data_IF_790256052632
#
_entry.id   IF_790256052632
#
_cell.length_a   1.000
_cell.length_b   1.000
_cell.length_c   1.000
_cell.angle_alpha   90.00
_cell.angle_beta   90.00
_cell.angle_gamma   90.00
#
_symmetry.space_group_name_H-M   'P 1'
#
loop_
_entity.id
_entity.type
_entity.pdbx_description
1 polymer ?
#
# COMPACT_ATOMS: atom_id res chain seq x y z
N UNK A 1 0.17 -15.46 -5.92
CA UNK A 1 1.03 -15.19 -5.05
C UNK A 1 1.27 -15.71 -3.73
N UNK A 2 1.63 -16.40 -2.77
CA UNK A 2 1.88 -16.13 -1.50
C UNK A 2 1.94 -15.08 -0.21
N UNK A 3 2.28 -14.24 -1.00
CA UNK A 3 2.51 -13.01 -0.26
C UNK A 3 0.79 -12.44 -0.07
N UNK A 4 -0.13 -12.88 -0.89
CA UNK A 4 -1.41 -12.32 -0.85
C UNK A 4 -1.94 -13.38 -0.37
N UNK A 5 -2.10 -14.58 0.04
CA UNK A 5 -2.61 -15.42 0.97
C UNK A 5 -2.07 -15.02 2.55
N UNK A 6 -1.00 -14.26 2.56
CA UNK A 6 -0.73 -14.07 4.34
C UNK A 6 -1.30 -12.65 4.43
N UNK A 7 -1.84 -11.81 3.66
CA UNK A 7 -2.61 -10.73 4.12
C UNK A 7 -3.93 -10.99 3.45
N UNK A 8 -4.53 -12.19 3.34
CA UNK A 8 -5.72 -12.53 3.59
C UNK A 8 -6.57 -12.08 2.29
N UNK A 9 -5.92 -11.68 1.32
CA UNK A 9 -6.48 -11.45 -0.43
C UNK A 9 -6.91 -13.02 -0.49
N UNK A 10 -7.96 -13.07 -0.79
CA UNK A 10 -8.92 -13.96 -1.08
C UNK A 10 -9.39 -14.07 -2.39
N UNK A 11 -9.28 -13.22 -3.50
CA UNK A 11 -9.42 -13.27 -4.91
C UNK A 11 -8.25 -11.93 -4.89
N UNK A 12 -6.76 -12.10 -5.68
CA UNK A 12 -5.98 -11.26 -6.33
C UNK A 12 -6.44 -10.45 -7.25
N UNK A 13 -8.05 -10.60 -8.35
CA UNK A 13 -8.47 -10.43 -9.37
C UNK A 13 -9.41 -9.13 -8.70
N UNK A 14 -10.03 -9.64 -7.50
CA UNK A 14 -11.00 -8.46 -7.13
C UNK A 14 -10.35 -7.43 -6.75
N UNK A 15 -10.36 -6.09 -7.02
CA UNK A 15 -9.85 -4.52 -6.38
C UNK A 15 -9.80 -4.44 -4.95
N UNK A 16 -10.90 -4.72 -4.39
CA UNK A 16 -11.21 -4.54 -3.12
C UNK A 16 -10.33 -5.10 -1.90
N UNK A 17 -10.41 -6.43 -2.07
CA UNK A 17 -9.39 -7.71 -1.94
C UNK A 17 -7.48 -7.40 -1.91
N UNK A 18 -7.43 -6.98 -3.61
CA UNK A 18 -6.65 -6.63 -3.77
C UNK A 18 -5.90 -5.49 -3.07
N UNK A 19 -6.24 -4.52 -2.62
CA UNK A 19 -6.36 -3.00 -1.80
C UNK A 19 -5.88 -3.34 -0.58
N UNK A 20 -6.92 -3.81 0.12
CA UNK A 20 -6.99 -4.33 1.61
C UNK A 20 -5.80 -5.16 1.74
N UNK A 21 -5.40 -6.15 0.96
CA UNK A 21 -4.36 -6.90 1.29
C UNK A 21 -2.90 -6.12 1.04
N UNK A 22 -2.43 -5.38 -0.39
CA UNK A 22 -1.38 -4.48 -0.79
C UNK A 22 -1.38 -3.70 0.36
N UNK A 23 -2.25 -3.01 1.18
CA UNK A 23 -1.90 -1.67 2.53
C UNK A 23 -1.74 -2.44 3.53
N UNK A 24 -2.32 -3.69 3.85
CA UNK A 24 -2.14 -4.68 5.02
C UNK A 24 -0.34 -4.67 5.12
N UNK A 25 0.02 -5.45 3.59
CA UNK A 25 1.67 -5.47 3.84
C UNK A 25 2.17 -4.68 3.43
N UNK A 26 1.92 -3.20 2.96
CA UNK A 26 2.39 -2.05 2.80
C UNK A 26 2.92 -1.55 4.05
N UNK A 27 1.77 -1.48 5.54
CA UNK A 27 1.94 -1.58 7.03
C UNK A 27 2.87 -2.07 7.53
N UNK A 28 2.96 -3.20 7.44
CA UNK A 28 3.78 -4.28 8.05
C UNK A 28 5.34 -4.16 7.64
N UNK A 29 5.26 -3.58 6.14
CA UNK A 29 7.00 -3.18 5.86
C UNK A 29 6.91 -1.79 6.72
N UNK A 30 6.44 -0.65 6.54
CA UNK A 30 7.02 0.45 6.89
C UNK A 30 6.74 0.23 8.33
N UNK A 31 6.65 -0.54 8.86
CA UNK A 31 6.50 -0.95 10.24
C UNK A 31 8.16 -1.71 10.67
N UNK A 32 8.04 -2.46 9.86
CA UNK A 32 9.74 -3.19 9.88
C UNK A 32 10.70 -3.13 9.41
N UNK A 33 10.61 -1.53 8.33
CA UNK A 33 11.79 -0.95 8.07
C UNK A 33 11.86 0.62 8.75
N UNK A 34 10.97 0.64 9.43
CA UNK A 34 10.99 1.88 10.60
C UNK A 34 10.68 3.24 9.43
N UNK A 35 9.90 3.66 8.56
CA UNK A 35 9.95 4.43 7.88
C UNK A 35 10.59 4.32 6.75
N UNK A 36 11.54 3.81 6.53
CA UNK A 36 12.74 4.09 5.86
C UNK A 36 12.14 3.85 4.07
N UNK A 37 11.73 4.46 3.72
CA UNK A 37 10.96 4.71 2.30
C UNK A 37 11.62 3.76 1.33
N UNK A 38 12.91 3.84 1.08
CA UNK A 38 13.62 2.75 0.25
C UNK A 38 13.48 1.61 0.07
N UNK A 39 13.63 1.16 1.68
CA UNK A 39 13.67 -0.14 1.93
C UNK A 39 12.49 -0.90 2.19
N UNK A 40 11.24 0.12 1.94
CA UNK A 40 10.01 -0.59 2.40
C UNK A 40 9.74 -0.88 0.88
N UNK A 41 10.04 0.25 0.05
CA UNK A 41 9.68 0.07 -1.67
C UNK A 41 10.53 -1.14 -2.15
N UNK A 42 11.74 -1.00 -1.57
CA UNK A 42 12.42 -2.48 -2.18
C UNK A 42 12.02 -3.69 -1.92
N UNK A 43 11.75 -3.86 -0.71
CA UNK A 43 10.65 -5.25 0.04
C UNK A 43 9.47 -5.02 -0.66
N UNK A 44 8.49 -4.23 -0.38
CA UNK A 44 7.42 -4.22 -1.55
C UNK A 44 7.49 -5.01 -3.05
N UNK A 45 8.94 -4.40 -3.52
CA UNK A 45 9.03 -4.88 -4.73
C UNK A 45 9.50 -6.08 -5.19
N UNK A 46 10.58 -6.23 -4.74
CA UNK A 46 11.64 -7.25 -4.47
C UNK A 46 11.41 -8.63 -3.70
N UNK A 47 10.56 -8.44 -2.53
CA UNK A 47 10.64 -9.13 -1.47
C UNK A 47 11.38 -8.69 0.06
N UNK A 48 10.58 -8.97 0.89
CA UNK A 48 11.52 -8.81 2.29
C UNK A 48 13.08 -9.75 2.53
N UNK A 49 13.56 -11.23 2.01
CA UNK A 49 14.02 -11.83 1.90
C UNK A 49 14.82 -11.56 1.46
N UNK A 50 15.46 -10.71 0.08
CA UNK A 50 16.41 -10.41 -1.03
C UNK A 50 16.22 -8.98 -0.46
N UNK A 51 15.57 -8.24 0.40
CA UNK A 51 16.25 -6.77 1.40
C UNK A 51 17.15 -7.38 1.91
N UNK A 52 17.01 -8.82 3.03
CA UNK A 52 17.69 -8.73 3.99
C UNK A 52 18.64 -9.61 3.68
N UNK A 53 18.92 -10.51 2.55
CA UNK A 53 20.05 -11.14 1.70
C UNK A 53 21.07 -10.20 1.11
N UNK A 54 20.98 -9.08 0.75
CA UNK A 54 21.67 -8.23 -0.03
C UNK A 54 21.61 -6.94 1.25
N UNK A 55 21.32 -6.87 2.35
CA UNK A 55 21.61 -6.36 3.68
C UNK A 55 21.10 -4.67 3.33
N UNK A 56 20.46 -4.89 2.61
CA UNK A 56 19.70 -2.95 1.75
C UNK A 56 18.90 -3.47 0.64
N UNK A 57 18.89 -2.29 -0.39
CA UNK A 57 18.78 -2.21 -1.61
C UNK A 57 18.86 -3.52 -2.18
N UNK A 58 18.27 -4.54 -2.37
CA UNK A 58 19.30 -5.69 -4.02
C UNK A 58 19.74 -4.77 -5.31
N UNK A 59 20.43 -5.40 -6.07
CA UNK A 59 20.32 -4.38 -7.12
C UNK A 59 19.90 -4.84 -8.41
N UNK A 60 18.76 -5.30 -8.25
CA UNK A 60 17.89 -5.83 -9.37
C UNK A 60 17.30 -4.55 -9.80
N UNK A 61 18.37 -4.37 -11.51
CA UNK A 61 17.35 -3.17 -12.06
C UNK A 61 15.90 -2.72 -12.32
N UNK A 62 15.01 -3.95 -11.77
CA UNK A 62 13.64 -3.45 -11.70
C UNK A 62 13.66 -2.41 -10.42
N UNK A 63 13.73 -3.09 -9.46
CA UNK A 63 13.86 -2.29 -7.83
C UNK A 63 14.05 -1.32 -8.13
N UNK A 64 15.65 -0.69 -8.41
CA UNK A 64 15.81 0.62 -8.48
C UNK A 64 15.35 1.13 -9.31
N UNK A 65 14.69 0.72 -10.50
CA UNK A 65 13.74 1.74 -11.19
C UNK A 65 12.57 1.63 -10.73
N UNK A 66 11.91 1.00 -9.92
CA UNK A 66 10.48 0.74 -8.94
C UNK A 66 10.80 2.17 -8.07
N UNK A 67 11.79 2.20 -7.30
CA UNK A 67 12.04 3.37 -6.24
C UNK A 67 12.62 4.45 -6.46
N UNK A 68 13.17 4.69 -7.69
CA UNK A 68 13.06 5.92 -8.63
C UNK A 68 11.57 6.46 -9.34
N UNK A 69 10.65 5.50 -9.90
CA UNK A 69 9.68 6.04 -10.69
C UNK A 69 8.82 6.60 -9.51
N UNK A 70 8.33 5.74 -8.23
CA UNK A 70 7.19 6.22 -7.31
C UNK A 70 7.92 7.36 -6.55
N UNK A 71 9.12 7.80 -6.13
CA UNK A 71 10.23 8.76 -5.66
C UNK A 71 9.92 10.30 -6.12
N UNK A 72 10.24 9.81 -7.55
CA UNK A 72 9.72 10.57 -8.61
C UNK A 72 8.52 11.27 -8.68
N UNK A 73 7.19 10.10 -8.62
CA UNK A 73 6.12 10.46 -8.75
C UNK A 73 5.29 10.75 -7.49
N UNK A 74 6.12 10.61 -5.99
CA UNK A 74 5.68 11.01 -4.73
C UNK A 74 5.27 12.57 -4.20
N UNK A 75 5.91 13.21 -4.85
CA UNK A 75 5.52 14.96 -4.62
C UNK A 75 4.95 15.22 -6.22
N UNK A 76 4.65 14.50 -7.28
CA UNK A 76 3.45 14.85 -7.85
C UNK A 76 2.28 14.65 -7.87
N UNK A 77 1.13 15.19 -7.51
CA UNK A 77 -0.07 14.63 -7.88
C UNK A 77 -0.40 13.73 -8.71
N UNK A 78 -0.55 12.41 -8.85
CA UNK A 78 -0.70 11.53 -9.71
C UNK A 78 -2.22 12.02 -10.37
N UNK A 79 -2.50 12.07 -9.59
CA UNK A 79 -4.70 12.64 -9.99
C UNK A 79 -4.69 14.24 -10.03
N UNK A 80 -5.09 14.36 -11.18
CA UNK A 80 -5.22 15.91 -11.92
C UNK A 80 -6.33 16.45 -11.58
N UNK A 81 -7.40 15.56 -11.35
CA UNK A 81 -8.81 16.00 -11.03
C UNK A 81 -9.18 15.27 -9.61
N UNK A 82 -9.29 16.56 -8.28
CA UNK A 82 -9.65 16.26 -7.53
C UNK A 82 -11.06 15.38 -6.87
N UNK A 83 -11.37 14.35 -6.97
CA UNK A 83 -12.29 13.53 -6.61
C UNK A 83 -12.16 13.61 -5.08
N UNK A 84 -13.11 14.20 -4.22
CA UNK A 84 -13.22 13.87 -2.81
C UNK A 84 -13.25 12.89 -2.18
N UNK A 85 -12.39 12.46 -1.82
CA UNK A 85 -11.81 11.16 -0.87
C UNK A 85 -12.22 11.33 0.57
N UNK A 86 -13.69 11.10 1.07
CA UNK A 86 -13.83 11.24 2.46
C UNK A 86 -13.03 9.95 3.41
N UNK A 87 -13.19 10.52 4.51
CA UNK A 87 -12.16 9.21 5.64
C UNK A 87 -13.22 8.86 6.81
N UNK A 88 -13.09 8.09 7.23
CA UNK A 88 -13.94 7.20 8.35
C UNK A 88 -13.10 6.42 8.93
N UNK A 89 -13.40 6.29 10.51
CA UNK A 89 -13.15 4.71 10.99
C UNK A 89 -14.38 4.02 10.97
N UNK A 90 -14.78 2.79 10.70
CA UNK A 90 -15.42 1.51 10.65
C UNK A 90 -15.76 1.48 11.98
N UNK A 91 -16.72 0.27 12.47
CA UNK A 91 -17.10 -0.19 13.52
C UNK A 91 -15.97 -1.82 14.23
N UNK A 92 -14.75 -1.43 13.15
CA UNK A 92 -13.80 -2.32 13.44
C UNK A 92 -12.42 -1.89 13.64
N UNK A 93 -12.57 -0.68 13.86
CA UNK A 93 -11.54 0.56 14.19
C UNK A 93 -10.65 0.82 12.58
N UNK A 94 -10.87 0.45 11.74
CA UNK A 94 -10.45 0.39 10.38
C UNK A 94 -10.13 2.00 9.75
N UNK A 95 -9.31 2.69 9.53
CA UNK A 95 -9.22 3.46 8.63
C UNK A 95 -10.26 3.44 7.11
N UNK A 96 -10.83 3.85 6.55
CA UNK A 96 -11.46 3.75 5.48
C UNK A 96 -11.63 4.74 4.45
N UNK A 97 -11.12 4.93 3.57
CA UNK A 97 -10.95 6.14 2.35
C UNK A 97 -12.27 5.76 1.21
N UNK A 98 -12.72 6.50 1.20
CA UNK A 98 -13.64 6.23 -0.11
C UNK A 98 -14.12 7.73 -0.71
N UNK A 99 -13.96 7.41 -2.26
CA UNK A 99 -14.77 8.34 -3.26
C UNK A 99 -16.27 8.43 -2.92
N UNK A 100 -17.34 7.27 -2.59
CA UNK A 100 -18.30 7.26 -2.50
C UNK A 100 -19.13 7.99 -1.23
N UNK A 101 -19.55 9.47 -1.45
CA UNK A 101 -20.12 10.25 -0.42
C UNK A 101 -21.46 9.61 0.53
N UNK A 102 -22.25 8.42 -0.41
CA UNK A 102 -23.02 7.87 0.12
C UNK A 102 -22.80 6.92 1.15
N UNK A 103 -21.83 5.90 0.77
CA UNK A 103 -21.20 5.06 1.98
C UNK A 103 -20.66 5.74 2.97
N UNK A 104 -19.98 7.12 2.77
CA UNK A 104 -19.96 8.04 3.89
C UNK A 104 -20.81 8.52 4.83
N UNK A 105 -21.64 9.20 4.30
CA UNK A 105 -22.76 9.37 4.54
C UNK A 105 -23.51 8.43 6.06
N UNK A 106 -23.39 7.04 5.25
CA UNK A 106 -24.21 6.00 6.46
C UNK A 106 -23.47 5.31 7.48
N UNK A 107 -22.47 5.67 7.47
CA UNK A 107 -21.45 5.41 8.63
C UNK A 107 -21.45 6.87 9.56
N UNK A 108 -21.32 8.04 9.29
CA UNK A 108 -20.99 9.16 10.02
C UNK A 108 -22.55 9.58 10.93
N UNK A 109 -23.96 8.78 9.92
CA UNK A 109 -24.84 9.05 10.27
C UNK A 109 -26.00 8.01 11.49
N UNK A 110 -25.04 7.14 12.26
CA UNK A 110 -25.34 6.27 13.31
C UNK A 110 -24.34 6.85 14.60
#
# INVERSE_FOLDING_TARGET
PDTGKQYGVKDLFDPADNIEGGVKYLKDLVKLYERNTKLVLAAYNAGQEAVKKYKGIPPYPETINYIKTIQASYNKPLIRNYTKIYKYIDEKGRTVLTNDYNLYKSYIKK
#
